data_IF_087368055547
#
_entry.id   IF_087368055547
#
_cell.length_a   1.000
_cell.length_b   1.000
_cell.length_c   1.000
_cell.angle_alpha   90.00
_cell.angle_beta   90.00
_cell.angle_gamma   90.00
#
_symmetry.space_group_name_H-M   'P 1'
#
loop_
_entity.id
_entity.type
_entity.pdbx_description
1 polymer ?
#
# COMPACT_ATOMS: atom_id res chain seq x y z
N UNK A 1 26.47 32.07 -30.92
CA UNK A 1 25.06 31.28 -31.00
C UNK A 1 24.57 29.89 -31.34
N UNK A 2 25.93 29.00 -32.05
CA UNK A 2 25.82 27.95 -32.23
C UNK A 2 25.97 26.65 -31.52
N UNK A 3 26.54 26.97 -30.16
CA UNK A 3 26.33 26.25 -29.17
C UNK A 3 25.53 26.40 -28.22
N UNK A 4 24.63 27.28 -28.23
CA UNK A 4 23.48 27.52 -27.56
C UNK A 4 22.15 26.74 -28.68
N UNK A 5 22.39 26.53 -29.78
CA UNK A 5 21.49 25.77 -30.50
C UNK A 5 21.53 24.69 -30.69
N UNK A 6 23.05 23.76 -30.03
CA UNK A 6 23.05 22.49 -29.96
C UNK A 6 22.86 22.05 -28.81
N UNK A 7 22.35 23.22 -27.98
CA UNK A 7 21.96 22.86 -26.23
C UNK A 7 21.17 22.39 -26.26
N UNK A 8 20.08 23.35 -26.94
CA UNK A 8 18.85 23.76 -26.85
C UNK A 8 17.93 22.31 -27.64
N UNK A 9 18.49 21.97 -28.76
CA UNK A 9 18.35 20.77 -29.14
C UNK A 9 18.70 19.38 -28.40
N UNK A 10 19.28 19.27 -27.78
CA UNK A 10 19.65 18.37 -26.94
C UNK A 10 18.45 18.40 -25.78
N UNK A 11 18.67 19.72 -24.94
CA UNK A 11 17.68 19.55 -23.89
C UNK A 11 16.19 19.26 -24.59
N UNK A 12 16.11 19.43 -25.72
CA UNK A 12 14.71 19.07 -26.50
C UNK A 12 14.09 17.66 -26.25
N UNK A 13 15.55 16.85 -26.70
CA UNK A 13 15.19 15.66 -27.26
C UNK A 13 15.38 14.37 -25.47
N UNK A 14 15.85 15.47 -24.87
CA UNK A 14 15.99 14.58 -23.04
C UNK A 14 14.48 15.06 -22.33
N UNK A 15 14.08 16.12 -22.87
CA UNK A 15 12.61 16.98 -22.44
C UNK A 15 11.77 16.00 -22.77
N UNK A 16 11.59 15.36 -24.50
CA UNK A 16 10.67 14.43 -24.94
C UNK A 16 10.84 12.73 -24.24
N UNK A 17 11.78 12.51 -24.17
CA UNK A 17 12.25 11.20 -23.47
C UNK A 17 12.01 11.08 -22.00
N UNK A 18 12.45 12.10 -21.12
CA UNK A 18 11.27 12.79 -19.56
C UNK A 18 9.88 12.70 -19.59
N UNK A 19 9.02 13.20 -20.38
CA UNK A 19 7.94 13.96 -20.66
C UNK A 19 7.40 11.87 -20.83
N UNK A 20 7.61 11.24 -21.60
CA UNK A 20 7.56 9.59 -22.24
C UNK A 20 7.63 8.98 -20.91
N UNK A 21 8.43 9.07 -20.04
CA UNK A 21 9.14 7.79 -19.12
C UNK A 21 7.85 8.45 -17.91
N UNK A 22 7.47 9.97 -17.37
CA UNK A 22 6.74 10.14 -16.54
C UNK A 22 4.97 9.83 -16.99
N UNK A 23 4.99 9.74 -18.32
CA UNK A 23 3.97 8.78 -18.80
C UNK A 23 3.70 7.52 -18.32
N UNK A 24 4.41 6.85 -18.48
CA UNK A 24 4.89 5.27 -17.96
C UNK A 24 4.61 5.29 -16.81
N UNK A 25 5.66 6.30 -16.05
CA UNK A 25 5.31 5.87 -14.64
C UNK A 25 3.95 6.24 -13.83
N UNK A 26 3.41 7.48 -14.26
CA UNK A 26 1.88 7.41 -14.23
C UNK A 26 0.68 6.57 -14.15
N UNK A 27 1.20 5.94 -15.47
CA UNK A 27 0.16 4.74 -15.78
C UNK A 27 0.33 3.19 -15.16
N UNK A 28 1.52 2.95 -14.64
CA UNK A 28 2.11 2.10 -14.08
C UNK A 28 1.51 2.11 -12.30
N UNK A 29 1.74 3.46 -12.02
CA UNK A 29 1.45 4.17 -10.39
C UNK A 29 0.04 4.00 -10.62
N UNK A 30 -0.71 4.27 -11.66
CA UNK A 30 -2.40 4.37 -11.45
C UNK A 30 -3.32 3.09 -11.36
N UNK A 31 -2.44 1.85 -12.50
CA UNK A 31 -2.60 0.53 -12.49
C UNK A 31 -2.54 -0.24 -11.26
N UNK A 32 -1.32 -0.13 -10.59
CA UNK A 32 -0.94 -0.51 -8.81
C UNK A 32 -2.05 0.12 -8.39
N UNK A 33 -2.32 1.55 -8.05
CA UNK A 33 -3.53 1.83 -7.41
C UNK A 33 -4.73 1.19 -6.72
N UNK A 34 -4.96 0.48 -7.96
CA UNK A 34 -6.51 -0.27 -7.96
C UNK A 34 -6.32 -1.55 -7.42
N UNK A 35 -5.03 -2.37 -7.26
CA UNK A 35 -4.71 -3.42 -7.11
C UNK A 35 -4.66 -3.28 -5.38
N UNK A 36 -3.86 -2.24 -4.91
CA UNK A 36 -3.71 -1.66 -3.46
C UNK A 36 -5.16 -1.67 -2.72
N UNK A 37 -5.48 -0.82 -3.31
CA UNK A 37 -7.41 -0.60 -3.18
C UNK A 37 -7.97 -1.91 -2.67
N UNK A 38 -8.01 -2.98 -3.40
CA UNK A 38 -8.69 -3.77 -3.00
C UNK A 38 -8.16 -4.93 -2.30
N UNK A 39 -6.19 -4.87 -2.50
CA UNK A 39 -5.97 -5.69 -1.42
C UNK A 39 -6.09 -5.05 -0.10
N UNK A 40 -6.27 -3.67 0.05
CA UNK A 40 -6.64 -3.14 1.24
C UNK A 40 -8.09 -3.28 2.10
N UNK A 41 -9.17 -3.11 1.18
CA UNK A 41 -10.81 -3.09 1.66
C UNK A 41 -10.89 -4.65 1.59
N UNK A 42 -10.58 -5.54 0.15
CA UNK A 42 -11.38 -6.60 0.66
C UNK A 42 -9.83 -7.86 1.50
N UNK A 43 -8.86 -7.82 1.62
CA UNK A 43 -8.33 -8.22 2.12
C UNK A 43 -7.41 -8.35 3.43
N UNK A 44 -7.85 -7.21 3.60
CA UNK A 44 -6.83 -5.72 5.14
C UNK A 44 -5.24 -6.25 4.68
N UNK A 45 -4.96 -6.53 3.32
CA UNK A 45 -3.78 -6.43 3.40
C UNK A 45 -2.76 -5.50 3.44
N UNK A 46 -1.80 -5.57 4.66
CA UNK A 46 -1.16 -4.15 4.84
C UNK A 46 0.54 -4.25 4.28
N UNK A 47 1.07 -3.54 4.36
CA UNK A 47 2.00 -3.49 3.18
C UNK A 47 3.29 -3.72 4.42
N UNK A 48 4.47 -4.14 4.16
CA UNK A 48 5.70 -4.37 4.85
C UNK A 48 6.43 -3.09 5.64
N UNK A 49 6.58 -3.10 6.48
CA UNK A 49 7.08 -1.10 7.14
C UNK A 49 5.46 -0.92 7.32
N UNK A 50 4.36 -0.62 7.15
CA UNK A 50 2.91 0.07 7.39
C UNK A 50 3.05 0.26 8.45
N UNK A 51 1.97 1.14 9.29
CA UNK A 51 1.64 1.26 10.74
C UNK A 51 -0.17 1.35 10.16
N UNK A 52 -0.73 0.56 10.52
CA UNK A 52 -2.74 0.66 9.86
C UNK A 52 -3.40 1.31 11.47
N UNK A 53 -4.01 2.16 11.26
CA UNK A 53 -4.76 2.47 12.27
C UNK A 53 -6.11 2.52 11.82
N UNK A 54 -6.70 1.83 12.99
CA UNK A 54 -8.58 2.34 12.36
C UNK A 54 -8.83 3.11 13.43
N UNK A 55 -10.24 3.78 13.17
CA UNK A 55 -10.50 4.77 14.43
C UNK A 55 -11.93 4.50 14.50
N UNK A 56 -12.21 3.36 15.60
CA UNK A 56 -13.70 3.26 16.14
C UNK A 56 -14.62 4.54 16.71
N UNK A 57 -15.18 5.13 16.33
CA UNK A 57 -16.01 5.66 17.08
C UNK A 57 -16.91 5.23 18.12
N UNK A 58 -17.10 3.54 18.63
CA UNK A 58 -17.08 3.05 19.97
C UNK A 58 -16.25 3.05 21.00
N UNK A 59 -16.76 3.53 22.10
CA UNK A 59 -15.36 3.30 23.05
C UNK A 59 -15.04 1.62 23.19
N UNK A 60 -14.00 1.41 23.05
CA UNK A 60 -13.40 -0.02 23.21
C UNK A 60 -14.54 -0.88 24.33
N UNK A 61 -15.11 -2.11 24.17
CA UNK A 61 -15.45 -2.83 24.93
C UNK A 61 -14.09 -3.13 25.48
N UNK A 62 -14.43 -2.63 26.86
CA UNK A 62 -12.82 -3.04 27.92
C UNK A 62 -12.59 -4.27 27.84
N UNK A 63 -10.94 -4.60 27.61
CA UNK A 63 -10.40 -6.09 27.26
C UNK A 63 -10.83 -7.31 28.08
N UNK A 64 -12.08 -7.89 27.77
CA UNK A 64 -12.40 -9.14 27.72
C UNK A 64 -10.74 -9.98 28.10
N UNK A 65 -10.20 -10.32 29.34
CA UNK A 65 -9.20 -11.56 28.95
C UNK A 65 -9.81 -13.19 27.98
N UNK A 66 -8.71 -13.38 26.66
CA UNK A 66 -9.33 -14.28 25.86
C UNK A 66 -10.01 -15.17 27.15
N UNK A 67 -11.46 -16.14 26.76
CA UNK A 67 -11.54 -16.91 27.32
C UNK A 67 -11.23 -18.15 26.54
N UNK A 68 -10.23 -18.64 27.41
CA UNK A 68 -9.61 -19.76 27.23
C UNK A 68 -9.81 -20.71 25.91
N UNK A 69 -10.15 -21.03 25.22
CA UNK A 69 -11.22 -22.11 24.70
C UNK A 69 -10.46 -23.55 24.58
N UNK A 70 -10.19 -24.18 25.64
CA UNK A 70 -9.76 -25.51 25.66
C UNK A 70 -10.64 -26.77 25.99
N UNK A 71 -11.73 -26.93 24.96
CA UNK A 71 -12.17 -28.78 25.08
C UNK A 71 -11.12 -29.28 24.55
N UNK A 72 -11.01 -30.87 24.43
CA UNK A 72 -11.88 -31.94 25.56
C UNK A 72 -11.06 -32.63 26.63
N UNK A 73 -11.86 -33.72 27.32
CA UNK A 73 -11.22 -34.33 27.85
C UNK A 73 -10.77 -35.10 28.95
N UNK A 74 -11.23 -35.29 30.38
CA UNK A 74 -10.65 -36.53 30.73
C UNK A 74 -11.43 -37.00 31.66
N UNK A 75 -12.24 -37.11 32.66
CA UNK A 75 -12.35 -38.46 33.56
C UNK A 75 -11.60 -38.34 33.92
N UNK A 76 -11.33 -38.74 35.89
CA UNK A 76 -10.95 -38.95 36.72
C UNK A 76 -11.75 -38.45 38.27
N UNK A 77 -12.53 -38.92 38.59
CA UNK A 77 -12.47 -38.90 40.52
C UNK A 77 -11.67 -39.76 41.45
N UNK A 78 -11.47 -39.52 42.44
CA UNK A 78 -11.93 -40.04 43.39
C UNK A 78 -12.65 -39.00 44.10
#
# INVERSE_FOLDING_TARGET
NRQVALQQDKNATLKARNDTLEAEVRDLKSGQAAIEERARSELGMIKQDEVFYQVIDQPLPQAQPPLTQTEPTAVKKP
#
